data_IF_551305338956
#
_entry.id   IF_551305338956
#
_cell.length_a   1.000
_cell.length_b   1.000
_cell.length_c   1.000
_cell.angle_alpha   90.00
_cell.angle_beta   90.00
_cell.angle_gamma   90.00
#
_symmetry.space_group_name_H-M   'P 1'
#
loop_
_entity.id
_entity.type
_entity.pdbx_description
1 polymer ?
#
# COMPACT_ATOMS: atom_id res chain seq x y z
N UNK A 1 26.87 -58.00 -2.55
CA UNK A 1 26.11 -56.94 -4.01
C UNK A 1 24.81 -56.90 -3.95
N UNK A 2 24.64 -55.50 -4.04
CA UNK A 2 25.22 -54.31 -4.86
C UNK A 2 24.79 -52.76 -3.77
N UNK A 3 26.14 -51.98 -3.66
CA UNK A 3 25.92 -50.82 -3.30
C UNK A 3 25.28 -49.52 -4.52
N UNK A 4 24.21 -49.13 -4.59
CA UNK A 4 24.07 -48.49 -5.42
C UNK A 4 24.14 -47.06 -4.78
N UNK A 5 25.72 -45.83 -5.15
CA UNK A 5 26.27 -44.84 -5.44
C UNK A 5 24.65 -43.77 -5.27
N UNK A 6 24.53 -43.44 -3.73
CA UNK A 6 23.67 -41.84 -4.33
C UNK A 6 24.92 -40.51 -4.30
N UNK A 7 24.70 -40.20 -5.78
CA UNK A 7 25.94 -39.00 -5.89
C UNK A 7 25.08 -38.08 -4.99
N UNK A 8 25.72 -37.39 -4.00
CA UNK A 8 26.35 -36.15 -3.79
C UNK A 8 26.16 -34.99 -4.79
N UNK A 9 24.79 -34.68 -5.62
CA UNK A 9 24.80 -33.68 -5.81
C UNK A 9 24.81 -32.11 -4.89
N UNK A 10 25.83 -31.39 -5.11
CA UNK A 10 26.54 -30.59 -4.42
C UNK A 10 25.56 -29.24 -4.77
N UNK A 11 24.79 -28.40 -3.64
CA UNK A 11 23.84 -27.74 -3.14
C UNK A 11 24.27 -26.94 -4.21
N UNK A 12 24.00 -25.44 -5.11
CA UNK A 12 24.58 -24.60 -5.84
C UNK A 12 25.28 -23.43 -4.69
N UNK A 13 26.17 -23.39 -4.38
CA UNK A 13 26.36 -21.98 -3.67
C UNK A 13 26.42 -20.78 -4.07
N UNK A 14 25.71 -19.91 -4.05
CA UNK A 14 25.37 -18.40 -4.16
C UNK A 14 26.40 -17.60 -3.33
N UNK A 15 27.66 -17.21 -4.12
CA UNK A 15 28.27 -16.14 -3.06
C UNK A 15 27.47 -14.97 -3.32
N UNK A 16 27.19 -14.02 -2.39
CA UNK A 16 26.55 -12.89 -2.55
C UNK A 16 27.82 -12.16 -1.96
N UNK A 17 28.17 -10.74 -2.93
CA UNK A 17 29.12 -9.32 -2.40
C UNK A 17 28.05 -8.90 -2.15
N UNK A 18 28.05 -7.67 -1.13
CA UNK A 18 27.75 -6.50 -0.98
C UNK A 18 28.75 -5.22 -0.81
N UNK A 19 28.13 -4.28 -1.72
CA UNK A 19 29.09 -2.98 -1.70
C UNK A 19 28.17 -1.99 -2.22
N UNK A 20 28.23 -1.13 -1.36
CA UNK A 20 27.46 0.50 -1.59
C UNK A 20 25.80 -0.21 -2.10
N UNK A 21 25.21 -0.80 -0.99
CA UNK A 21 23.86 -0.45 -0.97
C UNK A 21 23.27 -1.16 -2.28
N UNK A 22 23.95 -2.09 -2.96
CA UNK A 22 23.40 -3.56 -3.91
C UNK A 22 24.24 -4.53 -3.18
N UNK A 23 23.52 -5.74 -3.58
CA UNK A 23 24.05 -7.19 -3.60
C UNK A 23 23.92 -7.73 -5.13
N UNK A 24 25.12 -8.29 -4.93
CA UNK A 24 24.83 -8.92 -6.73
C UNK A 24 24.79 -10.74 -6.03
N UNK A 25 23.97 -11.07 -7.16
CA UNK A 25 24.02 -12.47 -7.14
C UNK A 25 24.43 -12.86 -8.10
N UNK A 26 25.49 -14.08 -8.23
CA UNK A 26 26.35 -14.81 -9.21
C UNK A 26 25.41 -16.78 -9.05
N UNK A 27 24.49 -16.77 -10.43
CA UNK A 27 24.09 -18.06 -11.21
C UNK A 27 25.47 -18.62 -11.33
N UNK A 28 24.24 -19.94 -11.00
CA UNK A 28 25.14 -21.28 -11.83
C UNK A 28 26.22 -21.57 -12.54
N UNK A 29 25.53 -20.78 -13.72
CA UNK A 29 25.94 -20.27 -15.27
C UNK A 29 27.43 -19.23 -15.12
N UNK A 30 27.37 -18.69 -13.99
CA UNK A 30 28.27 -17.19 -14.04
C UNK A 30 27.93 -16.09 -13.72
N UNK A 31 26.15 -15.91 -14.12
CA UNK A 31 25.87 -14.51 -14.77
C UNK A 31 25.32 -13.74 -13.58
N UNK A 32 26.08 -12.44 -13.22
CA UNK A 32 25.87 -11.70 -12.37
C UNK A 32 24.83 -10.94 -12.03
N UNK A 33 23.69 -10.63 -11.49
CA UNK A 33 22.27 -10.61 -11.17
C UNK A 33 22.44 -9.27 -10.13
N UNK A 34 22.37 -7.94 -10.47
CA UNK A 34 22.22 -6.85 -9.34
C UNK A 34 21.05 -6.68 -8.80
N UNK A 35 21.35 -6.35 -7.62
CA UNK A 35 19.77 -6.05 -6.71
C UNK A 35 19.88 -4.88 -6.21
N UNK A 36 19.09 -4.10 -5.52
CA UNK A 36 18.82 -3.27 -4.71
C UNK A 36 18.59 -2.97 -3.45
N UNK A 37 19.29 -2.65 -1.72
CA UNK A 37 18.76 -3.42 -0.74
C UNK A 37 17.70 -2.59 -0.24
N UNK A 38 16.98 -1.75 -0.82
CA UNK A 38 16.21 -0.84 -0.53
C UNK A 38 14.65 -1.38 -0.79
N UNK A 39 14.59 -2.55 -1.75
CA UNK A 39 13.27 -3.28 -1.89
C UNK A 39 13.40 -4.53 -1.61
N UNK A 40 12.97 -5.00 -0.33
CA UNK A 40 13.46 -6.56 0.04
C UNK A 40 11.96 -7.57 -0.12
N UNK A 41 12.26 -8.40 -1.43
CA UNK A 41 11.29 -9.32 -1.66
C UNK A 41 11.92 -10.44 -1.10
N UNK A 42 11.12 -10.93 0.19
CA UNK A 42 11.68 -12.03 1.37
C UNK A 42 11.50 -13.21 0.41
N UNK A 43 10.82 -13.65 -0.25
CA UNK A 43 10.34 -14.80 -1.30
C UNK A 43 11.62 -14.86 -2.61
N UNK A 44 12.60 -14.18 -2.70
CA UNK A 44 14.08 -14.33 -3.32
C UNK A 44 14.90 -14.76 -2.00
N UNK A 45 14.89 -14.86 -0.88
CA UNK A 45 15.91 -14.82 0.17
C UNK A 45 15.64 -16.47 1.05
N UNK A 46 14.58 -17.10 0.50
CA UNK A 46 14.96 -18.34 1.23
C UNK A 46 15.89 -19.37 1.00
N UNK A 47 17.06 -19.04 0.55
CA UNK A 47 17.99 -20.02 0.46
C UNK A 47 19.75 -19.59 0.30
N UNK A 48 19.59 -18.47 1.08
CA UNK A 48 20.86 -17.44 1.29
C UNK A 48 21.59 -17.86 2.74
N UNK A 49 22.75 -18.60 2.95
CA UNK A 49 23.32 -18.75 4.24
C UNK A 49 24.09 -17.45 4.30
N UNK A 50 24.37 -16.68 5.47
CA UNK A 50 24.98 -15.66 5.64
C UNK A 50 26.32 -16.42 6.33
N UNK A 51 27.17 -15.21 5.44
CA UNK A 51 28.80 -15.50 6.12
C UNK A 51 28.61 -14.27 6.99
N UNK A 52 29.30 -14.09 7.80
CA UNK A 52 29.31 -12.53 8.55
C UNK A 52 30.66 -11.78 8.12
N UNK A 53 30.93 -10.88 8.09
CA UNK A 53 31.99 -9.66 7.90
C UNK A 53 32.10 -8.83 7.19
N UNK A 54 31.52 -7.59 7.99
CA UNK A 54 31.97 -6.58 7.68
C UNK A 54 31.45 -5.11 8.61
N UNK A 55 32.37 -4.81 9.77
CA UNK A 55 32.05 -3.83 10.77
C UNK A 55 31.81 -2.50 9.97
N UNK A 56 31.13 -1.85 10.66
CA UNK A 56 30.73 -0.24 9.89
C UNK A 56 31.66 0.31 10.81
N UNK A 57 32.70 0.93 10.02
CA UNK A 57 33.52 1.89 10.90
C UNK A 57 32.93 3.72 9.86
N UNK A 58 31.85 4.26 10.51
CA UNK A 58 32.31 5.72 10.18
C UNK A 58 31.07 6.55 10.80
N UNK A 59 31.16 6.96 11.77
CA UNK A 59 30.47 8.02 12.78
C UNK A 59 30.57 9.37 11.84
N UNK A 60 31.28 9.82 11.31
CA UNK A 60 31.62 11.27 10.48
C UNK A 60 31.15 11.01 9.45
N UNK A 61 30.44 9.98 8.73
CA UNK A 61 29.54 10.55 7.05
C UNK A 61 28.90 11.37 7.23
N UNK A 62 27.93 11.22 8.42
CA UNK A 62 26.50 11.31 8.57
C UNK A 62 26.31 12.99 8.95
N UNK A 63 27.59 13.47 9.03
CA UNK A 63 27.63 15.09 9.05
C UNK A 63 27.35 15.90 8.15
N UNK A 64 27.39 15.38 7.04
CA UNK A 64 27.80 15.78 5.65
C UNK A 64 26.55 15.77 4.95
N UNK A 65 25.53 15.03 5.18
CA UNK A 65 24.47 14.68 4.27
C UNK A 65 23.05 15.88 3.72
N UNK A 66 23.60 16.31 2.93
CA UNK A 66 22.37 17.57 2.40
C UNK A 66 21.07 16.14 2.75
N UNK A 67 20.03 16.92 3.66
CA UNK A 67 19.43 16.15 3.63
C UNK A 67 18.42 16.52 2.34
N UNK A 68 17.65 15.97 2.00
CA UNK A 68 16.65 16.46 0.92
C UNK A 68 15.12 17.14 1.44
N UNK A 69 14.80 18.39 1.18
CA UNK A 69 13.78 18.78 1.63
C UNK A 69 12.63 18.14 1.74
N UNK A 70 11.90 17.40 2.34
CA UNK A 70 10.54 16.53 2.65
C UNK A 70 9.31 17.49 2.11
N UNK A 71 8.90 18.64 2.18
CA UNK A 71 7.69 19.02 1.51
C UNK A 71 7.87 19.34 -0.46
N UNK A 72 9.24 19.68 -1.24
CA UNK A 72 10.05 19.35 -2.17
C UNK A 72 9.51 18.17 -3.11
N UNK A 73 10.63 17.45 -1.89
CA UNK A 73 10.23 15.56 -2.22
C UNK A 73 8.54 15.03 -2.47
N UNK A 74 7.83 15.53 -1.77
CA UNK A 74 6.51 15.32 -1.89
C UNK A 74 6.16 15.71 -3.32
N UNK A 75 5.94 16.98 -3.59
CA UNK A 75 5.59 17.71 -4.90
C UNK A 75 5.82 16.83 -6.04
N UNK A 76 7.67 16.70 -6.06
CA UNK A 76 8.09 15.88 -7.00
C UNK A 76 7.74 14.46 -7.18
N UNK A 77 7.54 13.70 -6.25
CA UNK A 77 6.66 12.66 -5.98
C UNK A 77 5.26 12.92 -6.84
N UNK A 78 4.43 13.46 -5.96
CA UNK A 78 2.99 13.55 -6.55
C UNK A 78 3.19 14.10 -8.51
N UNK A 79 4.25 14.52 -8.88
CA UNK A 79 4.11 14.64 -10.42
C UNK A 79 5.06 13.49 -10.89
N UNK A 80 6.08 12.64 -10.20
CA UNK A 80 5.97 11.48 -10.99
C UNK A 80 4.55 10.61 -10.86
N UNK A 81 4.01 10.63 -9.57
CA UNK A 81 2.74 9.48 -9.38
C UNK A 81 1.61 9.61 -10.26
N UNK A 82 1.97 11.62 -10.88
CA UNK A 82 0.84 11.66 -12.42
C UNK A 82 1.47 11.39 -13.44
N UNK A 83 2.39 11.43 -13.68
CA UNK A 83 2.63 10.70 -15.03
C UNK A 83 2.40 9.20 -15.52
N UNK A 84 2.86 8.67 -14.32
CA UNK A 84 2.56 6.98 -13.93
C UNK A 84 1.13 6.89 -14.40
N UNK A 85 0.27 7.47 -13.48
CA UNK A 85 -1.53 7.49 -12.88
C UNK A 85 -1.80 7.97 -14.84
N UNK A 86 -1.28 8.70 -15.63
CA UNK A 86 -1.67 8.80 -16.65
C UNK A 86 -1.43 8.02 -17.71
N UNK A 87 -0.11 7.09 -17.85
CA UNK A 87 0.12 6.15 -18.90
C UNK A 87 -0.34 5.07 -18.13
N UNK A 88 -0.77 4.63 -17.18
CA UNK A 88 -0.08 2.85 -16.34
C UNK A 88 -1.35 2.60 -15.95
N UNK A 89 -2.42 3.83 -15.05
CA UNK A 89 -3.52 3.41 -14.64
C UNK A 89 -5.04 3.66 -15.36
N UNK A 90 -5.71 2.58 -15.31
CA UNK A 90 -7.07 2.44 -16.60
C UNK A 90 -7.75 4.12 -15.94
N UNK A 91 -8.44 4.42 -16.72
CA UNK A 91 -9.90 5.91 -16.31
C UNK A 91 -10.43 5.82 -15.38
N UNK A 92 -10.82 4.83 -14.80
CA UNK A 92 -11.22 4.60 -12.83
C UNK A 92 -10.30 4.57 -12.09
N UNK A 93 -8.96 4.56 -12.29
CA UNK A 93 -7.96 5.23 -11.34
C UNK A 93 -7.60 3.61 -10.23
N UNK A 94 -7.88 2.34 -10.50
CA UNK A 94 -8.29 1.32 -9.95
C UNK A 94 -7.00 0.23 -10.80
N UNK A 95 -7.06 0.48 -11.77
CA UNK A 95 -6.22 -0.79 -12.22
C UNK A 95 -5.03 -0.43 -13.11
N UNK A 96 -3.91 -1.09 -12.92
CA UNK A 96 -2.82 -0.88 -13.57
C UNK A 96 -1.98 -1.96 -14.78
N UNK A 97 -1.44 -0.73 -15.69
CA UNK A 97 -0.91 -2.33 -16.38
C UNK A 97 0.76 -2.21 -16.30
N UNK A 98 0.85 -3.26 -15.53
CA UNK A 98 2.29 -3.64 -14.65
C UNK A 98 3.03 -4.23 -15.89
N UNK A 99 2.76 -4.71 -16.53
CA UNK A 99 3.70 -4.75 -17.59
C UNK A 99 4.74 -3.65 -18.68
N UNK A 100 4.01 -2.47 -19.06
CA UNK A 100 4.06 -1.71 -19.19
C UNK A 100 4.83 -0.50 -18.74
N UNK A 101 4.55 -0.39 -16.95
CA UNK A 101 4.74 0.07 -16.03
C UNK A 101 6.38 -0.52 -15.97
N UNK A 102 6.38 -1.60 -15.94
CA UNK A 102 8.11 -2.27 -15.58
C UNK A 102 8.69 -1.74 -16.58
N UNK A 103 8.47 -1.95 -17.82
CA UNK A 103 9.42 -1.78 -18.86
C UNK A 103 9.23 0.25 -19.29
N UNK A 104 8.80 0.99 -18.50
CA UNK A 104 8.91 2.28 -18.95
C UNK A 104 10.24 3.32 -18.62
N UNK A 105 10.34 4.28 -18.36
CA UNK A 105 11.49 5.39 -18.10
C UNK A 105 10.78 5.86 -16.96
N UNK A 106 9.63 5.83 -16.64
CA UNK A 106 8.53 6.48 -15.51
C UNK A 106 9.00 5.17 -14.32
N UNK A 107 9.15 4.04 -14.52
CA UNK A 107 9.76 3.10 -13.54
C UNK A 107 11.37 3.13 -12.66
N UNK A 108 11.62 3.39 -14.02
CA UNK A 108 13.18 4.05 -13.35
C UNK A 108 13.54 5.24 -13.02
N UNK A 109 12.75 6.16 -13.45
CA UNK A 109 12.68 7.47 -12.26
C UNK A 109 11.86 7.24 -11.09
N UNK A 110 11.03 6.42 -10.56
CA UNK A 110 10.57 5.91 -9.10
C UNK A 110 11.14 5.30 -8.71
N UNK A 111 12.22 4.19 -8.87
CA UNK A 111 13.14 3.66 -8.47
C UNK A 111 14.39 4.63 -7.92
N UNK A 112 14.98 5.81 -9.27
CA UNK A 112 15.61 6.46 -8.63
C UNK A 112 15.20 7.92 -7.39
N UNK A 113 14.17 8.10 -7.31
CA UNK A 113 13.33 8.68 -6.66
C UNK A 113 13.55 8.03 -5.08
N UNK A 114 12.79 6.73 -5.40
CA UNK A 114 13.12 6.08 -4.10
C UNK A 114 14.80 6.69 -3.16
N UNK A 115 15.73 6.31 -3.70
CA UNK A 115 16.61 6.64 -3.09
C UNK A 115 16.80 7.77 -2.37
N UNK A 116 16.18 8.60 -2.57
CA UNK A 116 16.08 10.13 -2.27
C UNK A 116 15.62 10.02 -1.01
N UNK A 117 14.62 9.01 -0.48
CA UNK A 117 14.11 8.53 0.81
C UNK A 117 14.99 8.50 1.71
N UNK A 118 16.19 7.98 1.49
CA UNK A 118 17.32 8.00 3.00
C UNK A 118 17.65 9.09 3.05
N UNK A 119 17.54 10.45 2.57
CA UNK A 119 17.79 11.91 3.01
C UNK A 119 16.50 12.59 3.35
N UNK A 120 15.59 11.71 3.45
CA UNK A 120 14.25 12.95 3.59
C UNK A 120 14.25 12.70 5.52
N UNK A 121 13.95 14.02 5.94
CA UNK A 121 13.76 14.10 7.66
C UNK A 121 12.49 14.72 7.61
N UNK A 122 11.57 13.98 8.85
CA UNK A 122 10.47 14.00 9.13
C UNK A 122 10.21 15.19 10.43
N UNK A 123 11.36 15.45 11.01
CA UNK A 123 10.95 16.35 12.51
C UNK A 123 10.95 17.66 11.61
N UNK A 124 10.61 18.05 10.78
CA UNK A 124 10.37 19.16 10.63
C UNK A 124 9.18 19.69 9.42
N UNK A 125 7.99 18.91 9.31
CA UNK A 125 7.04 18.31 8.68
C UNK A 125 5.46 18.77 9.30
N UNK A 126 4.68 19.25 8.72
CA UNK A 126 3.47 19.48 9.95
C UNK A 126 2.97 18.09 9.59
N UNK A 127 1.90 17.78 10.64
CA UNK A 127 1.04 16.48 10.43
C UNK A 127 0.17 16.35 8.51
N UNK A 128 -0.37 17.73 8.55
CA UNK A 128 -0.80 17.02 6.84
C UNK A 128 0.00 17.08 5.76
N UNK A 129 1.38 17.55 5.52
CA UNK A 129 2.21 17.20 5.07
C UNK A 129 2.78 15.84 5.14
N UNK A 130 2.65 15.49 6.09
CA UNK A 130 2.92 13.93 6.85
C UNK A 130 1.87 13.13 6.09
N UNK A 131 1.09 13.85 6.75
CA UNK A 131 -0.27 12.76 5.77
C UNK A 131 -0.14 12.72 4.42
N UNK A 132 -0.48 14.02 3.80
CA UNK A 132 0.47 13.65 2.43
C UNK A 132 1.35 12.84 2.06
N UNK A 133 2.69 13.16 2.36
CA UNK A 133 3.70 12.25 1.93
C UNK A 133 3.46 10.54 1.91
N UNK A 134 3.00 10.35 3.44
CA UNK A 134 2.76 8.71 3.89
C UNK A 134 1.60 8.19 2.77
N UNK A 135 0.41 8.97 2.61
CA UNK A 135 -0.60 8.41 1.64
C UNK A 135 -0.72 7.99 0.38
N UNK A 136 0.69 9.00 -0.23
CA UNK A 136 1.18 9.31 -1.57
C UNK A 136 2.23 7.70 -1.88
N UNK A 137 3.33 7.52 -0.30
CA UNK A 137 4.25 6.69 -0.45
C UNK A 137 3.44 5.36 -0.34
N UNK A 138 2.38 5.49 0.64
CA UNK A 138 1.91 3.95 0.41
C UNK A 138 1.42 3.39 -0.96
N UNK A 139 0.72 4.06 -1.42
CA UNK A 139 0.19 3.86 -2.95
C UNK A 139 1.01 3.48 -4.00
N UNK A 140 2.51 4.67 -3.96
CA UNK A 140 3.53 4.17 -4.99
C UNK A 140 4.50 3.23 -4.06
N UNK A 141 4.81 2.57 -2.91
CA UNK A 141 4.93 1.13 -2.33
C UNK A 141 4.57 0.11 -2.71
N UNK A 142 3.45 0.04 -3.19
CA UNK A 142 2.19 -1.30 -3.06
C UNK A 142 2.51 -1.12 -5.06
N UNK A 143 2.04 -0.20 -5.21
CA UNK A 143 2.70 -0.38 -7.34
C UNK A 143 4.43 -0.92 -7.07
N UNK A 144 5.25 0.00 -6.72
CA UNK A 144 6.27 -0.50 -6.50
C UNK A 144 7.14 -2.17 -6.07
N UNK A 145 6.87 -2.49 -5.02
CA UNK A 145 6.47 -3.63 -4.65
C UNK A 145 5.86 -4.88 -5.72
N UNK A 146 4.65 -4.58 -6.18
CA UNK A 146 4.20 -5.58 -7.29
C UNK A 146 4.93 -5.57 -8.78
N UNK A 147 5.75 -4.45 -9.28
CA UNK A 147 6.10 -4.11 -10.55
C UNK A 147 7.53 -4.74 -10.24
N UNK A 148 7.96 -5.06 -9.01
CA UNK A 148 9.77 -5.14 -8.96
C UNK A 148 9.37 -6.86 -9.16
N UNK A 149 8.58 -7.19 -9.00
CA UNK A 149 8.29 -9.23 -9.41
C UNK A 149 8.67 -9.38 -10.42
N UNK A 150 9.27 -10.23 -10.87
CA UNK A 150 9.15 -10.83 -12.29
C UNK A 150 8.28 -11.52 -12.59
N UNK A 151 7.43 -12.23 -12.17
CA UNK A 151 6.01 -12.46 -12.70
C UNK A 151 4.85 -11.15 -12.14
N UNK A 152 3.59 -11.27 -12.79
CA UNK A 152 2.76 -10.74 -11.55
C UNK A 152 1.56 -11.69 -11.56
N UNK A 153 1.36 -11.42 -10.09
CA UNK A 153 0.92 -12.86 -9.58
C UNK A 153 -1.08 -12.84 -9.87
N UNK A 154 -1.37 -13.85 -9.83
CA UNK A 154 -2.77 -13.54 -9.82
C UNK A 154 -3.53 -12.76 -8.75
N UNK A 155 -3.20 -13.05 -7.35
CA UNK A 155 -3.49 -12.38 -6.51
C UNK A 155 -2.55 -11.56 -5.78
N UNK A 156 -3.24 -10.22 -4.83
CA UNK A 156 -1.96 -9.60 -4.25
C UNK A 156 -1.30 -10.76 -2.90
N UNK A 157 -2.44 -11.69 -2.65
CA UNK A 157 -2.46 -12.94 -1.51
C UNK A 157 -2.22 -13.40 -1.60
N UNK A 158 -0.97 -13.93 -2.83
CA UNK A 158 -0.41 -15.13 -3.38
C UNK A 158 1.22 -14.40 -3.09
N UNK A 159 1.17 -13.37 -2.74
CA UNK A 159 2.74 -12.43 -1.86
C UNK A 159 2.75 -12.94 -0.49
N UNK A 160 3.64 -13.77 -0.18
CA UNK A 160 4.02 -13.87 1.40
C UNK A 160 4.29 -12.59 1.69
N UNK A 161 3.57 -12.08 3.10
CA UNK A 161 3.40 -11.25 4.30
C UNK A 161 3.79 -9.87 3.31
N UNK A 162 3.07 -9.55 2.00
CA UNK A 162 3.47 -8.41 1.11
C UNK A 162 3.29 -7.28 1.95
N UNK A 163 1.97 -7.00 2.92
CA UNK A 163 1.93 -5.52 3.47
C UNK A 163 2.94 -5.32 4.36
N UNK A 164 3.86 -6.90 5.06
CA UNK A 164 4.62 -6.70 6.55
C UNK A 164 6.36 -6.52 5.75
N UNK A 165 6.41 -6.97 4.81
CA UNK A 165 7.64 -6.54 3.98
C UNK A 165 7.99 -6.23 3.15
N UNK A 166 7.18 -5.22 2.42
CA UNK A 166 7.45 -4.49 1.26
C UNK A 166 7.60 -3.06 1.76
N UNK A 167 8.75 -2.26 1.89
CA UNK A 167 9.08 -1.40 2.95
C UNK A 167 10.02 -0.25 1.86
N UNK A 168 9.87 0.56 2.30
CA UNK A 168 10.89 1.71 1.98
C UNK A 168 11.55 2.12 3.23
N UNK A 169 13.35 2.71 3.37
CA UNK A 169 13.96 3.23 4.22
C UNK A 169 13.75 4.56 4.19
N UNK A 170 13.25 5.30 5.11
CA UNK A 170 12.38 6.48 5.26
C UNK A 170 13.97 7.08 6.13
N UNK A 171 14.58 8.02 6.01
CA UNK A 171 15.55 8.48 6.41
C UNK A 171 16.28 7.72 7.32
N UNK A 172 16.59 6.89 8.61
CA UNK A 172 17.16 6.43 9.41
C UNK A 172 16.10 4.69 9.82
N UNK A 173 14.91 4.49 9.23
CA UNK A 173 14.20 3.74 9.58
C UNK A 173 13.55 2.86 8.34
N UNK A 174 13.35 1.59 8.24
CA UNK A 174 12.60 0.93 7.17
C UNK A 174 11.28 1.30 7.69
N UNK A 175 10.01 1.59 6.81
CA UNK A 175 8.71 1.32 6.71
C UNK A 175 8.00 0.68 6.04
N UNK A 176 7.49 -0.58 6.19
CA UNK A 176 6.55 -1.32 5.81
C UNK A 176 5.15 -0.46 5.14
N UNK A 177 4.62 -1.30 4.33
CA UNK A 177 3.13 -0.80 3.51
C UNK A 177 2.04 -0.62 5.27
N UNK A 178 2.31 -2.22 6.21
CA UNK A 178 1.74 -1.76 7.59
C UNK A 178 2.17 -0.80 8.40
N UNK A 179 3.50 -0.33 8.57
CA UNK A 179 4.06 0.32 9.24
C UNK A 179 3.91 1.89 9.01
N UNK A 180 3.23 2.03 7.40
CA UNK A 180 2.94 3.29 7.18
C UNK A 180 1.19 3.31 7.27
N UNK A 181 0.32 2.35 7.54
CA UNK A 181 -0.78 2.10 7.54
C UNK A 181 -1.31 2.57 9.07
N UNK A 182 -1.07 1.24 9.64
CA UNK A 182 -1.28 0.81 10.97
C UNK A 182 -0.58 1.70 11.68
N UNK A 183 0.89 2.12 11.95
CA UNK A 183 1.56 2.31 12.56
C UNK A 183 1.87 4.03 12.24
N UNK A 184 1.56 4.63 11.46
CA UNK A 184 2.09 6.44 10.77
C UNK A 184 0.17 7.02 10.93
N UNK A 185 -0.37 6.48 9.27
CA UNK A 185 -1.34 6.98 9.47
C UNK A 185 -2.86 6.83 10.47
N UNK A 186 -2.92 5.56 10.57
CA UNK A 186 -4.07 5.20 11.77
C UNK A 186 -3.38 6.03 13.00
N UNK A 187 -3.02 6.20 13.66
CA UNK A 187 -2.36 6.76 14.57
C UNK A 187 -1.54 5.71 15.85
N UNK A 188 -1.24 4.74 15.19
CA UNK A 188 -0.39 3.54 15.79
C UNK A 188 -1.40 2.97 16.34
N UNK A 189 -2.46 2.67 16.08
CA UNK A 189 -3.35 1.50 15.89
C UNK A 189 -3.00 0.32 15.67
N UNK A 190 -3.65 -0.88 16.39
CA UNK A 190 -3.45 -1.99 15.87
C UNK A 190 -3.88 -2.59 14.23
N UNK A 191 -3.22 -3.21 13.73
CA UNK A 191 -3.79 -4.09 12.68
C UNK A 191 -4.71 -5.05 12.69
N UNK A 192 -6.43 -4.39 11.79
CA UNK A 192 -7.46 -5.68 12.35
C UNK A 192 -7.23 -6.89 12.70
N UNK A 193 -6.19 -7.66 12.41
CA UNK A 193 -6.24 -8.99 12.77
C UNK A 193 -5.44 -9.47 14.58
N UNK A 194 -4.90 -8.02 15.20
CA UNK A 194 -4.18 -7.94 15.97
C UNK A 194 -4.57 -6.95 17.50
N UNK A 195 -4.44 -7.09 18.37
CA UNK A 195 -5.16 -6.20 19.24
C UNK A 195 -3.63 -5.11 19.45
N UNK A 196 -2.62 -5.40 19.87
CA UNK A 196 -1.34 -4.79 19.87
C UNK A 196 -1.66 -3.79 19.21
N UNK A 197 -0.49 -2.45 19.44
CA UNK A 197 -0.38 -1.40 19.06
C UNK A 197 1.02 -1.43 18.07
N UNK A 198 0.72 -1.12 16.45
CA UNK A 198 1.50 -1.36 15.80
C UNK A 198 3.03 -1.22 15.99
N UNK A 199 3.36 -0.10 16.40
CA UNK A 199 4.79 0.35 16.73
C UNK A 199 4.74 0.01 18.97
N UNK A 200 5.61 -0.47 18.93
CA UNK A 200 6.10 -0.25 20.31
C UNK A 200 6.26 1.07 21.07
N UNK A 201 6.80 0.96 22.40
CA UNK A 201 6.75 2.45 23.03
C UNK A 201 8.15 2.60 22.84
N UNK A 202 9.14 1.98 22.32
CA UNK A 202 10.66 2.57 22.26
C UNK A 202 10.65 2.94 20.94
N UNK A 203 9.98 2.31 19.66
CA UNK A 203 9.94 2.62 18.32
C UNK A 203 10.29 3.94 18.07
N UNK A 204 11.73 4.19 17.78
CA UNK A 204 11.61 5.48 17.24
C UNK A 204 10.48 6.52 16.36
N UNK A 205 10.33 5.85 15.14
CA UNK A 205 9.01 5.62 14.45
C UNK A 205 7.76 5.94 14.77
N UNK A 206 7.47 5.70 16.50
CA UNK A 206 5.88 5.90 16.92
C UNK A 206 5.97 7.83 16.50
N UNK A 207 6.76 8.45 17.16
CA UNK A 207 6.83 9.83 17.69
C UNK A 207 6.28 10.53 16.14
N UNK A 208 6.51 10.14 15.04
CA UNK A 208 5.61 10.29 13.57
C UNK A 208 4.20 10.12 13.70
N UNK A 209 3.54 9.37 14.20
CA UNK A 209 2.11 8.98 14.16
C UNK A 209 1.29 9.96 13.93
N UNK A 210 0.23 10.14 13.40
CA UNK A 210 -1.20 11.03 13.64
C UNK A 210 -1.47 10.83 14.97
N UNK A 211 -1.90 11.92 14.85
CA UNK A 211 -2.39 12.62 16.41
C UNK A 211 -3.67 11.63 16.75
N UNK A 212 -4.15 11.69 15.69
CA UNK A 212 -6.01 11.19 15.42
C UNK A 212 -5.90 10.05 14.44
N UNK A 213 -6.50 9.14 14.31
CA UNK A 213 -6.52 8.26 13.53
C UNK A 213 -8.12 9.40 12.36
N UNK A 214 -7.61 9.45 11.18
CA UNK A 214 -8.66 9.61 10.24
C UNK A 214 -9.28 8.56 9.30
N UNK A 215 -10.66 8.28 9.49
CA UNK A 215 -11.32 7.23 8.95
C UNK A 215 -11.16 7.64 7.47
N UNK A 216 -11.18 8.81 6.88
CA UNK A 216 -11.50 8.82 5.39
C UNK A 216 -10.05 8.40 4.60
N UNK A 217 -8.99 8.07 5.61
CA UNK A 217 -7.65 7.34 4.92
C UNK A 217 -7.88 6.18 4.19
N UNK A 218 -8.95 5.26 4.94
CA UNK A 218 -9.09 3.98 4.15
C UNK A 218 -9.87 3.92 2.55
N UNK A 219 -10.08 5.28 2.27
CA UNK A 219 -10.29 5.11 0.96
C UNK A 219 -9.51 6.12 -0.08
N UNK A 220 -8.50 6.24 0.60
CA UNK A 220 -6.73 6.50 0.16
C UNK A 220 -5.85 5.56 -0.23
N UNK A 221 -6.01 4.35 0.30
CA UNK A 221 -5.01 3.66 0.30
C UNK A 221 -5.43 2.43 -0.54
N UNK A 222 -4.29 2.18 -1.91
CA UNK A 222 -4.89 1.09 -2.86
C UNK A 222 -3.77 -0.42 -2.20
N UNK A 223 -4.42 -1.29 -1.96
CA UNK A 223 -3.40 -2.56 -1.32
C UNK A 223 -3.28 -3.45 -2.54
N UNK A 224 -3.11 -3.02 -3.75
CA UNK A 224 -2.68 -3.69 -5.00
C UNK A 224 -4.16 -4.96 -5.81
N UNK A 225 -5.20 -4.97 -5.14
CA UNK A 225 -6.38 -5.53 -4.90
C UNK A 225 -7.32 -4.90 -5.98
N UNK A 226 -8.35 -5.70 -6.73
CA UNK A 226 -9.87 -5.31 -7.50
C UNK A 226 -10.71 -4.41 -6.74
N UNK A 227 -10.50 -4.77 -5.37
CA UNK A 227 -11.75 -4.19 -4.24
C UNK A 227 -11.19 -2.83 -3.78
N UNK A 228 -9.75 -2.53 -4.49
CA UNK A 228 -9.10 -1.57 -3.06
C UNK A 228 -9.25 -0.80 -4.21
N UNK A 229 -9.56 0.78 -2.97
CA UNK A 229 -9.84 2.43 -3.82
C UNK A 229 -9.26 2.93 -4.22
N UNK A 230 -9.41 3.83 -5.58
CA UNK A 230 -9.32 4.34 -6.38
C UNK A 230 -7.77 4.78 -5.86
N UNK A 231 -6.71 5.20 -6.89
CA UNK A 231 -5.19 5.77 -6.41
C UNK A 231 -5.59 7.03 -7.10
N UNK A 232 -5.27 7.60 -5.89
CA UNK A 232 -5.45 9.45 -6.21
C UNK A 232 -4.56 9.70 -5.86
N UNK A 233 -3.71 10.96 -6.08
CA UNK A 233 -2.45 12.05 -6.18
C UNK A 233 -2.61 13.35 -4.62
N UNK A 234 -2.57 13.29 -3.82
CA UNK A 234 -2.63 13.81 -3.00
C UNK A 234 -1.63 15.53 -2.43
N UNK A 235 -1.92 16.24 -2.10
CA UNK A 235 -0.77 17.56 -1.74
C UNK A 235 -1.16 18.13 -0.32
N UNK A 236 -0.04 18.53 0.18
CA UNK A 236 -0.73 19.51 1.59
C UNK A 236 -1.66 20.49 1.13
N UNK A 237 -1.80 21.16 0.58
CA UNK A 237 -2.61 22.38 0.19
C UNK A 237 -4.05 21.87 0.06
N UNK A 238 -4.37 20.27 -0.13
CA UNK A 238 -5.54 20.02 -0.73
C UNK A 238 -5.89 18.80 0.12
N UNK A 239 -5.16 18.56 1.01
CA UNK A 239 -5.74 17.01 1.75
C UNK A 239 -6.73 16.86 2.08
N UNK A 240 -7.59 18.30 2.69
CA UNK A 240 -8.69 18.09 3.77
C UNK A 240 -9.41 17.54 2.15
N UNK A 241 -9.70 18.67 1.54
CA UNK A 241 -10.52 18.43 0.03
C UNK A 241 -10.61 16.95 -0.42
N UNK A 242 -9.84 16.60 -0.41
CA UNK A 242 -8.95 15.09 -1.69
C UNK A 242 -9.73 14.05 -0.89
N UNK A 243 -9.12 14.09 0.86
CA UNK A 243 -9.94 12.85 1.51
C UNK A 243 -10.99 13.28 2.06
N UNK A 244 -11.83 13.95 1.66
CA UNK A 244 -13.55 14.30 1.49
C UNK A 244 -14.11 13.87 0.21
N UNK A 245 -13.41 14.33 -0.89
CA UNK A 245 -13.88 13.40 -2.49
C UNK A 245 -13.87 12.14 -2.55
N UNK A 246 -12.33 11.62 -2.48
CA UNK A 246 -12.40 10.10 -2.22
C UNK A 246 -13.27 9.59 -1.56
N UNK A 247 -13.94 10.11 -0.08
CA UNK A 247 -14.51 8.82 0.89
C UNK A 247 -15.70 9.26 0.24
N UNK A 248 -16.44 10.34 -0.27
CA UNK A 248 -17.95 10.43 -0.75
C UNK A 248 -17.54 9.61 -2.36
N UNK A 249 -16.66 9.84 -2.77
CA UNK A 249 -16.54 8.86 -4.45
C UNK A 249 -16.60 7.64 -3.93
N UNK A 250 -16.00 6.86 -3.17
CA UNK A 250 -16.06 5.34 -2.50
C UNK A 250 -17.71 5.21 -1.93
N UNK A 251 -17.92 5.52 -0.97
CA UNK A 251 -19.35 5.79 -0.11
C UNK A 251 -20.19 5.48 -1.13
N UNK A 252 -20.59 6.36 -2.39
CA UNK A 252 -21.64 6.13 -3.30
C UNK A 252 -21.63 5.68 -3.81
N UNK A 253 -20.12 4.92 -4.34
CA UNK A 253 -19.82 3.53 -5.12
C UNK A 253 -20.40 2.12 -4.06
N UNK A 254 -19.81 1.84 -2.93
CA UNK A 254 -19.47 1.06 -2.37
C UNK A 254 -20.59 0.87 -1.00
N UNK A 255 -21.59 1.14 -1.21
CA UNK A 255 -22.72 1.41 0.21
C UNK A 255 -23.98 1.16 -0.85
N UNK A 256 -24.34 0.24 -0.74
CA UNK A 256 -25.56 -0.10 -1.68
C UNK A 256 -26.60 -0.21 -0.23
N UNK A 257 -27.55 0.30 -0.75
CA UNK A 257 -29.24 0.23 -0.05
C UNK A 257 -30.56 0.06 -0.51
N UNK A 258 -30.79 -1.35 0.22
CA UNK A 258 -31.83 -2.50 -0.61
C UNK A 258 -32.90 -2.10 0.50
N UNK A 259 -34.32 -1.22 0.49
CA UNK A 259 -35.25 -0.95 0.99
C UNK A 259 -35.65 -2.06 1.14
N UNK A 260 -36.40 -3.00 0.21
CA UNK A 260 -36.96 -4.13 0.26
C UNK A 260 -36.87 -5.08 1.39
N UNK A 261 -35.67 -5.34 1.53
CA UNK A 261 -35.02 -6.39 2.07
C UNK A 261 -34.47 -5.89 3.44
N UNK A 262 -34.72 -4.33 4.41
CA UNK A 262 -34.36 -3.37 4.95
C UNK A 262 -32.72 -4.01 5.45
N UNK A 263 -31.95 -4.21 3.77
CA UNK A 263 -30.64 -4.62 3.70
C UNK A 263 -29.53 -3.24 3.65
N UNK A 264 -28.61 -3.02 4.33
CA UNK A 264 -27.39 -2.07 4.10
C UNK A 264 -26.28 -2.66 3.37
N UNK A 265 -25.66 -2.93 2.43
CA UNK A 265 -24.49 -3.79 2.03
C UNK A 265 -23.56 -3.03 1.96
N UNK A 266 -22.60 -3.15 2.97
CA UNK A 266 -21.34 -2.64 2.96
C UNK A 266 -19.88 -2.83 2.30
N UNK A 267 -18.85 -2.18 1.64
CA UNK A 267 -17.58 -2.75 1.94
C UNK A 267 -16.98 -3.09 3.03
N UNK A 268 -16.03 -4.26 3.06
CA UNK A 268 -15.17 -5.19 3.70
C UNK A 268 -14.35 -4.08 4.77
N UNK A 269 -13.82 -2.96 4.14
CA UNK A 269 -12.97 -2.02 4.37
C UNK A 269 -13.92 -1.09 6.22
N UNK A 270 -15.63 -1.38 5.50
CA UNK A 270 -16.13 -1.09 7.33
C UNK A 270 -16.31 -1.76 8.12
N UNK A 271 -15.80 -3.85 7.68
CA UNK A 271 -15.86 -4.34 9.17
C UNK A 271 -14.51 -4.62 9.26
N UNK A 272 -13.57 -4.21 8.61
CA UNK A 272 -12.11 -4.36 9.23
C UNK A 272 -11.50 -3.08 10.00
N UNK A 273 -12.10 -1.92 9.53
CA UNK A 273 -11.98 -1.25 10.04
C UNK A 273 -12.50 -0.12 10.94
N UNK A 274 -13.52 -1.03 11.55
CA UNK A 274 -14.86 -0.80 12.20
C UNK A 274 -14.81 0.07 13.50
N UNK A 275 -13.89 -0.15 13.69
CA UNK A 275 -13.04 1.11 15.59
C UNK A 275 -12.90 1.89 14.72
N UNK A 276 -12.34 2.20 13.66
CA UNK A 276 -12.08 3.69 13.02
C UNK A 276 -12.95 4.45 12.59
N UNK A 277 -14.09 3.85 12.33
CA UNK A 277 -15.77 4.65 12.32
C UNK A 277 -16.62 4.84 13.15
N UNK A 278 -16.53 4.06 14.06
CA UNK A 278 -17.46 4.37 14.89
C UNK A 278 -17.65 2.72 16.06
N UNK A 279 -18.32 3.05 17.24
CA UNK A 279 -18.39 1.82 18.51
C UNK A 279 -19.62 0.66 17.69
N UNK A 280 -20.44 1.07 17.68
CA UNK A 280 -21.48 0.74 17.35
C UNK A 280 -21.76 0.34 15.63
N UNK A 281 -22.69 -0.47 14.72
CA UNK A 281 -23.05 -0.64 13.32
C UNK A 281 -23.50 1.04 13.30
N UNK A 282 -24.75 1.03 14.36
CA UNK A 282 -25.40 2.94 14.39
C UNK A 282 -24.67 3.65 14.04
N UNK A 283 -23.06 3.69 14.41
CA UNK A 283 -22.49 5.00 14.62
C UNK A 283 -21.46 4.50 13.42
N UNK A 284 -21.42 3.73 12.78
CA UNK A 284 -20.38 3.60 11.50
C UNK A 284 -21.66 4.06 10.52
N UNK A 285 -23.10 3.87 10.25
CA UNK A 285 -24.04 4.37 9.68
C UNK A 285 -23.95 5.43 9.56
N UNK A 286 -24.19 6.06 10.63
CA UNK A 286 -24.41 7.57 10.88
C UNK A 286 -22.92 8.39 10.71
N UNK A 287 -22.34 8.16 10.28
CA UNK A 287 -20.66 8.22 10.04
C UNK A 287 -20.61 8.53 8.50
N UNK A 288 -20.94 7.17 7.61
CA UNK A 288 -21.53 6.76 6.35
C UNK A 288 -22.26 7.78 5.94
N UNK A 289 -23.60 8.30 6.55
CA UNK A 289 -24.95 9.18 6.16
C UNK A 289 -23.75 10.75 5.76
N UNK A 290 -22.42 10.95 6.31
CA UNK A 290 -22.24 12.43 5.91
C UNK A 290 -21.57 12.74 4.74
N UNK A 291 -21.49 10.64 3.99
CA UNK A 291 -20.24 10.87 2.84
C UNK A 291 -21.33 10.34 1.47
N UNK A 292 -22.53 10.03 2.30
CA UNK A 292 -23.28 9.71 0.62
C UNK A 292 -24.44 10.61 0.30
N UNK A 293 -24.54 10.96 -0.61
CA UNK A 293 -25.55 11.78 -1.47
C UNK A 293 -27.03 11.49 -1.59
N UNK A 294 -27.79 12.37 -1.50
CA UNK A 294 -29.39 11.75 -1.90
C UNK A 294 -29.47 11.59 -3.41
N UNK A 295 -30.07 10.03 -3.75
CA UNK A 295 -30.74 9.82 -2.24
C UNK A 295 -30.58 8.91 -1.50
N UNK A 296 -29.30 8.11 -1.17
CA UNK A 296 -29.02 7.23 -1.00
C UNK A 296 -29.05 7.63 0.62
N UNK A 297 -28.82 9.18 0.85
CA UNK A 297 -28.63 9.69 2.30
C UNK A 297 -30.12 9.57 2.77
N UNK A 298 -31.13 10.13 2.30
CA UNK A 298 -32.45 10.32 3.16
C UNK A 298 -33.16 8.46 3.46
N UNK A 299 -32.92 7.50 1.96
CA UNK A 299 -33.37 6.28 2.23
C UNK A 299 -32.74 5.58 3.40
N UNK A 300 -30.95 5.71 3.52
CA UNK A 300 -29.95 5.37 4.66
C UNK A 300 -30.79 6.06 6.26
N UNK A 301 -31.48 7.19 6.32
CA UNK A 301 -31.87 7.80 7.56
C UNK A 301 -33.39 6.80 8.03
N UNK A 302 -34.10 7.15 6.94
CA UNK A 302 -35.05 6.35 7.00
C UNK A 302 -34.94 4.90 7.76
N UNK A 303 -34.23 4.08 7.24
CA UNK A 303 -33.98 2.63 7.55
C UNK A 303 -33.94 2.28 9.04
N UNK A 304 -32.79 3.66 9.42
CA UNK A 304 -32.56 3.93 10.42
C UNK A 304 -33.08 4.06 11.48
N UNK A 305 -34.12 4.44 11.53
CA UNK A 305 -35.35 4.96 12.53
C UNK A 305 -35.85 3.84 12.98
N UNK A 306 -35.74 4.07 14.15
CA UNK A 306 -36.38 2.97 15.02
C UNK A 306 -37.49 2.59 15.00
N UNK A 307 -38.92 3.82 15.17
CA UNK A 307 -40.07 3.82 15.29
C UNK A 307 -40.74 3.44 13.81
N UNK A 308 -39.73 3.02 12.60
CA UNK A 308 -40.44 2.59 11.48
C UNK A 308 -40.78 1.10 11.25
N UNK A 309 -40.52 0.29 12.04
CA UNK A 309 -40.32 -1.02 11.81
C UNK A 309 -40.33 -2.68 13.14
N UNK A 310 -41.24 -2.84 12.87
CA UNK A 310 -40.82 -4.24 13.97
C UNK A 310 -39.38 -5.47 13.30
N UNK A 311 -39.27 -5.26 12.51
CA UNK A 311 -38.13 -5.76 11.79
C UNK A 311 -36.74 -4.98 11.52
N UNK A 312 -35.62 -5.96 12.38
CA UNK A 312 -34.24 -5.53 12.27
C UNK A 312 -33.95 -5.26 11.13
N UNK A 313 -32.71 -4.26 10.74
CA UNK A 313 -31.80 -3.55 10.00
C UNK A 313 -31.07 -4.75 9.80
N UNK A 314 -30.88 -5.53 8.63
CA UNK A 314 -29.59 -6.06 8.14
C UNK A 314 -28.82 -5.42 7.61
N UNK A 315 -27.61 -5.91 8.02
CA UNK A 315 -26.03 -5.29 7.52
C UNK A 315 -25.23 -6.38 7.10
N UNK A 316 -25.10 -6.30 5.88
CA UNK A 316 -23.82 -7.42 5.38
C UNK A 316 -22.97 -6.57 4.45
N UNK A 317 -21.99 -7.48 3.80
CA UNK A 317 -20.60 -7.35 3.40
C UNK A 317 -20.55 -7.39 2.02
N UNK A 318 -20.01 -6.76 1.26
CA UNK A 318 -19.97 -7.20 -0.52
C UNK A 318 -18.43 -7.81 -0.38
N UNK A 319 -18.46 -9.09 -1.24
CA UNK A 319 -17.04 -9.59 -1.52
C UNK A 319 -15.82 -8.77 -2.09
N UNK A 320 -14.98 -8.67 -1.13
CA UNK A 320 -13.61 -7.94 -1.66
C UNK A 320 -12.78 -8.94 -2.65
N UNK A 321 -12.69 -8.60 -3.43
CA UNK A 321 -12.03 -9.30 -4.76
C UNK A 321 -10.42 -8.94 -4.88
N UNK A 322 -9.65 -9.94 -4.45
CA UNK A 322 -8.22 -10.16 -4.16
C UNK A 322 -7.52 -10.45 -5.06
N UNK A 323 -8.07 -10.67 -6.40
CA UNK A 323 -7.51 -10.55 -7.65
C UNK A 323 -6.50 -9.45 -7.67
N UNK A 324 -5.54 -9.28 -8.20
CA UNK A 324 -4.81 -8.01 -8.47
C UNK A 324 -4.77 -7.43 -9.24
N UNK A 325 -5.02 -6.03 -8.55
CA UNK A 325 -5.78 -5.10 -9.92
C UNK A 325 -4.77 -4.58 -11.02
N UNK A 326 -4.79 -5.48 -12.05
CA UNK A 326 -3.52 -5.32 -12.84
C UNK A 326 -4.89 -5.79 -14.26
N UNK A 327 -4.38 -4.45 -15.63
CA UNK A 327 -5.38 -4.71 -16.49
C UNK A 327 -4.00 -5.29 -17.81
N UNK A 328 -4.63 -6.11 -18.88
CA UNK A 328 -4.00 -6.17 -20.17
C UNK A 328 -4.43 -5.12 -21.44
N UNK A 329 -3.96 -4.24 -21.35
CA UNK A 329 -4.27 -3.26 -22.64
C UNK A 329 -4.95 -4.21 -24.08
N UNK A 330 -3.65 -5.25 -23.77
CA UNK A 330 -3.75 -6.10 -25.04
C UNK A 330 -5.65 -7.12 -25.73
N UNK A 331 -5.94 -7.33 -24.03
CA UNK A 331 -7.25 -7.53 -24.06
C UNK A 331 -8.55 -6.71 -24.54
N UNK A 332 -8.41 -5.75 -23.97
CA UNK A 332 -9.49 -4.76 -24.19
C UNK A 332 -9.80 -4.15 -25.64
N UNK A 333 -8.87 -4.49 -26.79
CA UNK A 333 -9.22 -4.13 -28.22
C UNK A 333 -9.72 -5.07 -28.74
N UNK A 334 -9.88 -6.50 -28.56
CA UNK A 334 -10.44 -8.14 -29.13
C UNK A 334 -11.99 -7.53 -28.21
N UNK A 335 -12.20 -7.23 -27.51
CA UNK A 335 -14.08 -6.87 -27.19
C UNK A 335 -14.63 -5.86 -28.31
N UNK A 336 -13.90 -5.15 -28.13
CA UNK A 336 -14.42 -4.16 -29.20
C UNK A 336 -14.31 -4.18 -31.09
N UNK A 337 -14.00 -5.08 -31.20
CA UNK A 337 -13.92 -5.48 -33.29
C UNK A 337 -15.11 -6.46 -33.35
N UNK A 338 -15.69 -7.12 -32.72
CA UNK A 338 -17.75 -7.88 -32.33
C UNK A 338 -18.45 -7.38 -32.07
N UNK A 339 -18.83 -5.93 -31.82
CA UNK A 339 -19.71 -5.84 -31.98
C UNK A 339 -20.44 -4.50 -33.02
#
# INVERSE_FOLDING_TARGET
MSRSNRSNSARPFYRIKVVNGMYSTTSSDGTENIHLLNVLNWSQLKNLTLTEGTTIKDENELKTKNFYNTVQFSIELQQKMLNLKSMFIDPSGRLINYYQLRTSNIYKDLCEMAKHLTTINLDNVTENERKTLFINLYNILTIHGIVSLTDVPKSVLDLNQFWKTTSYKIGAHFYSLDDIEHGILRGNKPHSNCTQRHFTFNDPRAKYSMRRCDPRIHFTLNRGSRSSPQIAIYSSTNIEKALNMATTSYCNSQVDIIPENREIRLSKLFLWYRNDFGRSETDVLRWITKYIDEPKQSLLKTLMDRQSSKDNLHISYKIYDWMLNHYDSLISNRVNINN
#
